data_IF_405708219818
#
_entry.id   IF_405708219818
#
_cell.length_a   1.000
_cell.length_b   1.000
_cell.length_c   1.000
_cell.angle_alpha   90.00
_cell.angle_beta   90.00
_cell.angle_gamma   90.00
#
_symmetry.space_group_name_H-M   'P 1'
#
loop_
_entity.id
_entity.type
_entity.pdbx_description
1 polymer ?
#
# COMPACT_ATOMS: atom_id res chain seq x y z
N UNK A 1 -1.14 -18.25 7.77
CA UNK A 1 -1.06 -16.92 6.63
C UNK A 1 -2.22 -16.12 6.32
N UNK A 2 -3.16 -16.49 7.06
CA UNK A 2 -4.42 -15.89 6.43
C UNK A 2 -5.17 -14.65 8.03
N UNK A 3 -4.44 -15.45 9.02
CA UNK A 3 -5.03 -14.65 10.43
C UNK A 3 -3.47 -13.40 10.10
N UNK A 4 -2.49 -13.80 9.96
CA UNK A 4 -1.24 -12.68 9.95
C UNK A 4 -2.00 -11.40 8.90
N UNK A 5 -2.42 -12.01 7.97
CA UNK A 5 -2.75 -10.77 7.07
C UNK A 5 -3.77 -10.26 7.34
N UNK A 6 -4.86 -10.60 7.85
CA UNK A 6 -5.93 -9.76 8.46
C UNK A 6 -5.63 -8.93 9.92
N UNK A 7 -4.70 -9.50 10.55
CA UNK A 7 -4.19 -8.40 11.65
C UNK A 7 -3.48 -7.40 11.19
N UNK A 8 -2.65 -7.94 10.05
CA UNK A 8 -2.14 -6.15 9.65
C UNK A 8 -3.10 -5.51 8.65
N UNK A 9 -4.48 -5.58 7.73
CA UNK A 9 -5.22 -4.95 7.46
C UNK A 9 -5.70 -4.36 8.50
N UNK A 10 -6.37 -5.03 9.53
CA UNK A 10 -7.29 -4.21 11.08
C UNK A 10 -5.66 -2.99 11.59
N UNK A 11 -4.66 -3.16 11.49
CA UNK A 11 -3.86 -2.50 12.12
C UNK A 11 -3.72 -1.12 11.10
N UNK A 12 -3.59 -1.09 9.55
CA UNK A 12 -3.93 0.00 8.49
C UNK A 12 -4.77 0.34 8.94
N UNK A 13 -6.16 -0.18 8.89
CA UNK A 13 -7.12 0.87 9.03
C UNK A 13 -7.47 1.58 10.25
N UNK A 14 -6.70 0.64 11.37
CA UNK A 14 -6.98 2.01 12.94
C UNK A 14 -5.94 2.93 12.69
N UNK A 15 -5.03 2.73 11.77
CA UNK A 15 -3.65 3.98 11.72
C UNK A 15 -4.13 4.78 10.70
N UNK A 16 -4.84 4.45 9.41
CA UNK A 16 -5.39 5.70 8.64
C UNK A 16 -6.61 6.00 9.24
N UNK A 17 -7.21 5.45 10.33
CA UNK A 17 -8.36 6.42 10.95
C UNK A 17 -7.96 7.30 11.69
N UNK A 18 -6.43 6.84 12.13
CA UNK A 18 -5.75 8.37 13.44
C UNK A 18 -5.24 8.73 12.55
N UNK A 19 -4.79 8.93 11.39
CA UNK A 19 -4.16 9.98 10.36
C UNK A 19 -5.25 10.39 9.84
N UNK A 20 -6.49 11.09 9.50
CA UNK A 20 -7.52 11.54 8.45
C UNK A 20 -6.21 12.69 7.52
N UNK A 21 -6.18 12.70 6.64
CA UNK A 21 -5.97 13.41 5.61
C UNK A 21 -7.47 13.97 4.59
N UNK A 22 -7.17 15.17 3.75
CA UNK A 22 -8.32 16.00 3.50
C UNK A 22 -7.83 14.78 1.81
N UNK A 23 -9.14 15.29 1.23
CA UNK A 23 -8.97 14.96 -0.42
C UNK A 23 -7.60 15.31 -1.34
N UNK A 24 -7.00 14.96 -1.90
CA UNK A 24 -6.03 15.87 -2.64
C UNK A 24 -4.36 15.78 -1.43
N UNK A 25 -4.28 16.07 -0.75
CA UNK A 25 -3.58 15.95 0.55
C UNK A 25 -3.23 15.22 1.20
N UNK A 26 -3.71 13.64 0.65
CA UNK A 26 -3.50 12.41 1.21
C UNK A 26 -1.71 11.83 1.56
N UNK A 27 -0.96 12.92 1.65
CA UNK A 27 0.25 12.89 1.00
C UNK A 27 1.43 11.25 2.11
N UNK A 28 0.46 11.60 3.42
CA UNK A 28 1.43 10.42 4.76
C UNK A 28 0.78 9.23 4.22
N UNK A 29 -0.51 9.20 4.19
CA UNK A 29 -1.66 8.24 3.83
C UNK A 29 -0.99 7.46 2.75
N UNK A 30 -0.37 7.54 1.36
CA UNK A 30 0.05 7.53 0.62
C UNK A 30 1.59 6.71 0.56
N UNK A 31 2.24 7.48 1.44
CA UNK A 31 3.55 7.07 1.78
C UNK A 31 3.26 5.25 2.10
N UNK A 32 2.50 5.23 3.32
CA UNK A 32 2.24 4.21 3.85
C UNK A 32 2.10 2.46 2.90
N UNK A 33 1.37 2.63 2.26
CA UNK A 33 0.77 1.52 1.30
C UNK A 33 2.02 1.73 -0.08
N UNK A 34 2.64 2.46 -0.26
CA UNK A 34 4.22 2.42 -0.94
C UNK A 34 5.55 2.11 -0.38
N UNK A 35 5.56 2.22 0.79
CA UNK A 35 6.88 1.63 1.90
C UNK A 35 6.51 0.23 1.87
N UNK A 36 4.83 -0.18 2.46
CA UNK A 36 4.28 -1.35 2.47
C UNK A 36 5.30 -2.66 1.22
N UNK A 37 4.38 -1.64 0.50
CA UNK A 37 4.10 -2.66 -1.31
C UNK A 37 5.76 -2.70 -1.67
N UNK A 38 6.55 -1.50 -1.35
CA UNK A 38 8.02 -2.00 -1.56
C UNK A 38 8.78 -2.78 -1.00
N UNK A 39 8.93 -2.88 0.60
CA UNK A 39 9.09 -3.65 1.55
C UNK A 39 9.06 -5.47 0.65
N UNK A 40 7.80 -5.69 0.54
CA UNK A 40 7.12 -6.78 -0.09
C UNK A 40 7.89 -7.20 -1.69
N UNK A 41 8.73 -5.97 -2.47
CA UNK A 41 9.42 -6.04 -3.56
C UNK A 41 8.17 -6.21 -4.49
N UNK A 42 7.00 -5.75 -4.58
CA UNK A 42 6.71 -4.93 -5.42
C UNK A 42 7.15 -3.96 -6.29
N UNK A 43 6.92 -3.39 -7.44
CA UNK A 43 7.42 -1.83 -8.21
C UNK A 43 6.37 -0.93 -7.50
N UNK A 44 7.01 -0.11 -7.07
CA UNK A 44 5.83 0.61 -6.88
C UNK A 44 6.26 2.57 -7.66
N UNK A 45 5.03 3.25 -8.10
CA UNK A 45 5.25 4.51 -8.09
C UNK A 45 4.16 5.25 -7.97
N UNK A 46 4.73 6.77 -7.48
CA UNK A 46 3.34 7.65 -7.41
C UNK A 46 3.02 8.44 -8.72
N UNK A 47 2.08 8.80 -8.79
CA UNK A 47 1.05 9.28 -9.77
C UNK A 47 0.05 9.91 -9.70
N UNK A 48 -0.74 11.43 -10.17
CA UNK A 48 -1.84 12.53 -9.61
C UNK A 48 -1.71 13.19 -8.67
N UNK A 49 -0.95 13.54 -7.76
CA UNK A 49 -0.50 14.11 -6.92
C UNK A 49 0.15 13.44 -5.50
N UNK A 50 -1.19 12.59 -4.79
CA UNK A 50 -0.99 11.58 -3.98
C UNK A 50 -1.71 10.17 -4.15
N UNK A 51 -1.74 9.93 -5.25
CA UNK A 51 -1.90 8.48 -5.77
C UNK A 51 -0.24 7.57 -6.00
N UNK A 52 -0.40 6.46 -5.48
CA UNK A 52 0.65 5.24 -5.14
C UNK A 52 -0.18 4.25 -5.80
N UNK A 53 0.40 3.45 -6.71
CA UNK A 53 0.45 2.29 -7.80
C UNK A 53 1.45 1.11 -7.25
N UNK A 54 1.39 -0.07 -6.76
CA UNK A 54 2.19 -1.30 -7.16
C UNK A 54 1.18 -2.00 -7.82
N UNK A 55 2.70 -2.48 -8.85
CA UNK A 55 2.26 -3.45 -9.67
C UNK A 55 3.08 -4.74 -9.21
N UNK A 56 2.05 -5.52 -9.25
CA UNK A 56 1.92 -7.33 -9.29
C UNK A 56 2.41 -8.16 -10.75
N UNK A 57 2.99 -7.85 -10.75
CA UNK A 57 3.51 -8.63 -12.19
C UNK A 57 3.45 -10.46 -12.20
N UNK A 58 2.85 -11.03 -12.88
CA UNK A 58 2.10 -12.41 -12.78
C UNK A 58 3.65 -12.77 -13.47
N UNK A 59 5.10 -12.93 -13.56
CA UNK A 59 6.07 -13.69 -14.51
C UNK A 59 6.59 -14.64 -13.84
N UNK A 60 5.36 -15.53 -13.97
CA UNK A 60 6.11 -17.30 -14.07
C UNK A 60 5.75 -17.59 -15.01
N UNK A 61 6.59 -17.99 -16.05
CA UNK A 61 6.67 -18.33 -16.89
C UNK A 61 6.70 -19.98 -16.45
N UNK A 62 5.63 -20.72 -16.69
CA UNK A 62 5.19 -22.16 -16.81
C UNK A 62 6.18 -23.19 -17.46
N UNK A 63 7.18 -23.58 -17.49
CA UNK A 63 7.31 -24.92 -17.90
C UNK A 63 6.56 -25.81 -17.86
#
# INVERSE_FOLDING_TARGET
>A
MSNEAHSTMVENSKYLHQHPELSMGESATADRPDEQFSAIGSETFRCGGTGAVAVMSRTCRWP
#
